data_IF_934754972850
#
_entry.id   IF_934754972850
#
_cell.length_a   1.000
_cell.length_b   1.000
_cell.length_c   1.000
_cell.angle_alpha   90.00
_cell.angle_beta   90.00
_cell.angle_gamma   90.00
#
_symmetry.space_group_name_H-M   'P 1'
#
loop_
_entity.id
_entity.type
_entity.pdbx_description
1 polymer ?
#
# COMPACT_ATOMS: atom_id res chain seq x y z
N UNK A 1 3.32 30.17 2.64
CA UNK A 1 4.31 30.79 3.76
C UNK A 1 5.16 30.10 4.20
N UNK A 2 5.13 29.12 4.66
CA UNK A 2 6.30 27.74 4.85
C UNK A 2 7.16 27.87 4.23
N UNK A 3 6.97 27.42 3.28
CA UNK A 3 8.38 27.44 1.92
C UNK A 3 9.00 28.56 1.86
N UNK A 4 8.58 30.05 2.07
CA UNK A 4 9.08 31.13 1.83
C UNK A 4 10.71 31.08 2.95
N UNK A 5 10.23 30.34 4.23
CA UNK A 5 10.69 30.47 5.66
C UNK A 5 11.52 29.83 4.81
N UNK A 6 11.85 28.37 4.57
CA UNK A 6 12.77 27.05 4.11
C UNK A 6 13.51 27.66 3.04
N UNK A 7 13.34 28.88 2.37
CA UNK A 7 14.25 29.69 1.21
C UNK A 7 15.22 30.39 1.91
N UNK A 8 14.82 31.23 2.80
CA UNK A 8 15.26 31.84 3.96
C UNK A 8 16.95 31.52 4.22
N UNK A 9 16.42 29.89 4.86
CA UNK A 9 17.29 28.86 5.40
C UNK A 9 18.20 28.56 4.83
N UNK A 10 17.68 28.79 3.25
CA UNK A 10 18.33 27.50 2.13
C UNK A 10 18.15 25.92 2.29
N UNK A 11 17.43 26.05 2.96
CA UNK A 11 16.83 24.00 3.16
C UNK A 11 15.73 23.59 2.45
N UNK A 12 15.46 22.12 2.12
CA UNK A 12 14.58 21.73 1.91
C UNK A 12 13.22 21.98 2.89
N UNK A 13 12.02 21.53 1.91
CA UNK A 13 11.24 21.22 3.25
C UNK A 13 9.93 19.76 2.70
N UNK A 14 10.09 19.27 4.22
CA UNK A 14 9.81 17.60 3.87
C UNK A 14 8.24 17.64 3.97
N UNK A 15 7.25 16.77 3.81
CA UNK A 15 6.18 16.66 3.40
C UNK A 15 5.77 14.89 4.26
N UNK A 16 5.57 14.78 5.11
CA UNK A 16 5.12 13.68 6.04
C UNK A 16 3.84 12.98 5.92
N UNK A 17 3.69 11.44 5.50
CA UNK A 17 2.05 11.07 4.64
C UNK A 17 2.33 11.44 2.86
N UNK A 18 3.27 11.30 2.38
CA UNK A 18 3.40 11.38 1.23
C UNK A 18 2.62 10.22 -0.06
N UNK A 19 2.44 9.40 0.89
CA UNK A 19 2.38 8.03 0.53
C UNK A 19 0.75 8.42 -0.65
N UNK A 20 0.92 7.94 -1.56
CA UNK A 20 -0.31 7.66 -2.12
C UNK A 20 -1.52 9.63 -2.60
N UNK A 21 -0.52 10.40 -2.43
CA UNK A 21 -1.41 11.82 -3.32
C UNK A 21 -1.31 11.41 -4.54
N UNK A 22 -2.45 12.27 -5.39
CA UNK A 22 -2.17 12.13 -6.75
C UNK A 22 -1.21 13.14 -7.44
N UNK A 23 -1.23 12.72 -8.62
CA UNK A 23 0.07 13.55 -9.50
C UNK A 23 0.05 15.01 -9.76
N UNK A 24 -1.08 15.48 -9.32
CA UNK A 24 -1.56 17.50 -9.25
C UNK A 24 -0.89 17.36 -8.38
N UNK A 25 -1.35 16.87 -6.66
CA UNK A 25 -0.85 17.19 -5.65
C UNK A 25 0.73 17.37 -5.77
N UNK A 26 1.67 16.47 -6.33
CA UNK A 26 3.28 16.22 -6.42
C UNK A 26 3.45 17.20 -7.13
N UNK A 27 2.77 17.95 -8.36
CA UNK A 27 3.39 18.95 -9.60
C UNK A 27 2.88 20.36 -8.83
N UNK A 28 2.05 20.26 -7.65
CA UNK A 28 1.77 21.70 -7.09
C UNK A 28 3.23 21.88 -5.99
N UNK A 29 3.51 20.52 -5.29
CA UNK A 29 5.12 20.46 -4.49
C UNK A 29 5.74 20.98 -5.35
N UNK A 30 5.87 20.43 -6.53
CA UNK A 30 7.51 20.65 -6.89
C UNK A 30 7.61 22.26 -7.16
N UNK A 31 6.45 22.87 -8.32
CA UNK A 31 6.33 23.97 -8.44
C UNK A 31 6.71 24.77 -7.31
N UNK A 32 5.99 24.66 -6.01
CA UNK A 32 5.96 25.64 -5.13
C UNK A 32 7.53 25.45 -4.65
N UNK A 33 8.21 24.50 -4.44
CA UNK A 33 9.94 24.49 -3.86
C UNK A 33 10.52 24.29 -4.92
N UNK A 34 10.07 24.77 -6.19
CA UNK A 34 11.31 24.28 -7.33
C UNK A 34 12.25 22.70 -7.14
N UNK A 35 11.52 22.06 -6.81
CA UNK A 35 11.74 20.49 -6.13
C UNK A 35 12.73 20.58 -5.20
N UNK A 36 12.88 21.48 -4.35
CA UNK A 36 13.68 21.89 -2.96
C UNK A 36 12.70 21.51 -1.88
N UNK A 37 12.42 19.89 -2.27
CA UNK A 37 11.53 18.97 -1.24
C UNK A 37 12.06 17.72 -0.55
N UNK A 38 11.61 17.26 0.15
CA UNK A 38 11.34 15.59 0.77
C UNK A 38 10.08 14.71 0.88
N UNK A 39 9.99 13.87 0.51
CA UNK A 39 8.67 12.98 0.82
C UNK A 39 8.98 11.89 1.21
N UNK A 40 8.46 11.76 2.29
CA UNK A 40 8.17 10.48 3.65
C UNK A 40 7.54 9.69 3.09
N UNK A 41 7.18 8.22 2.57
CA UNK A 41 6.50 7.28 1.64
C UNK A 41 7.02 6.01 2.70
N UNK A 42 5.75 5.49 3.30
CA UNK A 42 5.82 4.13 3.82
C UNK A 42 4.57 3.44 3.57
N UNK A 43 3.49 3.71 4.04
CA UNK A 43 2.73 2.95 3.62
C UNK A 43 2.26 2.53 2.36
N UNK A 44 2.48 3.20 1.51
CA UNK A 44 2.50 2.68 -0.18
C UNK A 44 3.34 1.25 -0.35
N UNK A 45 4.64 1.36 0.25
CA UNK A 45 5.67 0.10 0.31
C UNK A 45 4.57 -1.28 0.67
N UNK A 46 4.23 -0.69 1.41
CA UNK A 46 2.86 -2.23 2.40
C UNK A 46 1.74 -2.49 1.54
N UNK A 47 1.44 -0.96 0.67
CA UNK A 47 0.25 -1.35 -0.42
C UNK A 47 1.02 -2.03 -2.19
N UNK A 48 1.67 -1.92 -2.28
CA UNK A 48 2.44 -2.40 -3.99
C UNK A 48 2.92 -4.25 -3.44
N UNK A 49 3.41 -3.85 -1.95
CA UNK A 49 3.65 -5.94 -1.99
C UNK A 49 2.72 -6.32 -1.91
N UNK A 50 0.97 -5.90 -1.08
CA UNK A 50 -0.12 -6.83 -1.38
C UNK A 50 -0.72 -6.73 -3.10
N UNK A 51 -0.24 -5.61 -3.70
CA UNK A 51 -1.20 -5.68 -5.66
C UNK A 51 0.20 -6.88 -6.28
N UNK A 52 1.49 -6.38 -5.79
CA UNK A 52 2.83 -7.28 -6.41
C UNK A 52 1.87 -9.56 -6.03
N UNK A 53 1.56 -9.08 -4.61
CA UNK A 53 1.05 -10.31 -4.40
C UNK A 53 -0.42 -11.23 -5.11
N UNK A 54 -1.32 -9.84 -5.27
CA UNK A 54 -2.26 -10.71 -5.76
C UNK A 54 -2.08 -10.52 -7.76
N UNK A 55 -0.86 -9.96 -8.17
CA UNK A 55 -0.83 -10.23 -9.84
C UNK A 55 0.32 -11.48 -9.89
N UNK A 56 1.24 -12.01 -8.28
CA UNK A 56 1.88 -13.09 -9.01
C UNK A 56 1.02 -14.45 -9.47
N UNK A 57 2.02 -15.54 -9.93
CA UNK A 57 0.95 -16.47 -10.39
C UNK A 57 1.90 -17.68 -9.68
N UNK A 58 2.57 -17.20 -8.93
CA UNK A 58 3.22 -18.17 -7.67
C UNK A 58 2.13 -19.04 -6.96
N UNK A 59 1.23 -19.98 -6.66
CA UNK A 59 0.55 -20.58 -5.54
C UNK A 59 1.07 -20.12 -4.32
N UNK A 60 2.00 -19.95 -3.90
CA UNK A 60 2.16 -19.75 -2.10
C UNK A 60 2.15 -18.25 -1.77
N UNK A 61 2.68 -17.04 -3.56
CA UNK A 61 1.96 -15.85 -3.43
C UNK A 61 0.94 -15.56 -3.24
N UNK A 62 0.08 -16.18 -4.13
CA UNK A 62 -1.87 -16.39 -4.61
C UNK A 62 -2.38 -16.50 -2.80
N UNK A 63 -1.89 -17.60 -2.29
CA UNK A 63 -2.32 -18.08 -0.72
C UNK A 63 -1.98 -17.21 0.22
N UNK A 64 -0.56 -16.32 0.18
CA UNK A 64 -0.42 -15.26 0.91
C UNK A 64 -1.00 -14.15 0.70
N UNK A 65 -1.45 -13.88 -0.37
CA UNK A 65 -2.36 -12.59 -0.57
C UNK A 65 -4.16 -12.83 -0.22
N UNK A 66 -4.34 -14.24 -0.48
CA UNK A 66 -5.62 -14.12 0.17
C UNK A 66 -5.93 -14.51 1.49
N UNK A 67 -5.21 -14.85 2.03
CA UNK A 67 -5.01 -15.35 3.73
C UNK A 67 -4.83 -13.26 4.10
N UNK A 68 -3.98 -12.93 3.55
CA UNK A 68 -4.03 -11.23 3.80
C UNK A 68 -4.93 -10.15 3.76
N UNK A 69 -5.48 -10.25 2.56
CA UNK A 69 -6.91 -9.76 2.23
C UNK A 69 -8.26 -10.56 2.96
N UNK A 70 -8.51 -11.37 3.34
CA UNK A 70 -9.19 -12.54 4.19
C UNK A 70 -8.86 -11.36 5.98
N UNK A 71 -8.06 -11.20 5.84
CA UNK A 71 -7.55 -10.62 7.77
C UNK A 71 -8.05 -8.90 7.33
N UNK A 72 -7.98 -8.61 6.40
CA UNK A 72 -8.26 -7.08 6.25
C UNK A 72 -9.71 -7.32 6.32
N UNK A 73 -10.59 -7.49 5.83
CA UNK A 73 -12.04 -8.44 5.49
C UNK A 73 -12.36 -8.47 7.22
N UNK A 74 -11.92 -9.32 7.65
CA UNK A 74 -12.18 -9.77 9.26
C UNK A 74 -11.92 -8.04 10.38
N UNK A 75 -10.70 -7.94 10.00
CA UNK A 75 -10.64 -6.21 10.38
C UNK A 75 -11.74 -5.45 10.21
N UNK A 76 -11.90 -5.36 9.27
CA UNK A 76 -13.19 -3.98 8.55
C UNK A 76 -14.51 -4.49 9.40
N UNK A 77 -14.94 -5.61 9.69
CA UNK A 77 -16.12 -6.26 10.29
C UNK A 77 -15.93 -6.19 11.30
N UNK A 78 -14.56 -6.68 12.11
CA UNK A 78 -14.29 -6.20 13.49
C UNK A 78 -14.83 -4.76 13.86
N UNK A 79 -14.17 -4.00 13.22
CA UNK A 79 -14.27 -2.46 13.06
C UNK A 79 -15.67 -2.00 13.06
N UNK A 80 -16.22 -2.02 12.34
CA UNK A 80 -17.41 -1.54 11.83
C UNK A 80 -18.83 -1.80 12.69
N UNK A 81 -18.64 -2.89 13.97
CA UNK A 81 -19.32 -3.34 14.82
C UNK A 81 -18.50 -3.05 16.25
N UNK A 82 -17.66 -2.59 16.20
CA UNK A 82 -16.79 -1.79 17.33
C UNK A 82 -17.71 -0.83 18.40
N UNK A 83 -17.38 -1.25 20.08
CA UNK A 83 -18.34 -0.50 20.77
C UNK A 83 -17.11 1.24 20.82
N UNK A 84 -16.25 1.26 20.45
CA UNK A 84 -15.71 2.51 19.98
C UNK A 84 -16.01 2.80 18.84
N UNK A 85 -16.48 4.18 19.13
CA UNK A 85 -17.28 5.08 17.96
C UNK A 85 -16.52 6.01 17.25
N UNK A 86 -15.07 6.04 17.12
CA UNK A 86 -14.33 6.14 16.06
C UNK A 86 -13.81 5.41 15.35
N UNK A 87 -13.80 3.74 15.56
CA UNK A 87 -13.33 2.76 15.07
C UNK A 87 -14.62 2.13 14.35
N UNK A 88 -15.46 2.51 14.83
CA UNK A 88 -17.07 2.12 13.58
C UNK A 88 -16.98 2.93 12.89
N UNK A 89 -16.96 4.22 12.95
CA UNK A 89 -16.76 4.83 12.27
C UNK A 89 -16.30 4.97 10.79
N UNK A 90 -14.49 4.80 11.35
CA UNK A 90 -13.81 4.78 10.36
C UNK A 90 -13.85 3.36 9.52
N UNK A 91 -14.00 2.58 10.04
CA UNK A 91 -13.96 1.24 9.84
C UNK A 91 -15.50 0.93 8.47
N UNK A 92 -16.86 1.18 8.94
CA UNK A 92 -17.95 1.83 8.21
C UNK A 92 -17.59 2.40 7.06
N UNK A 93 -16.88 3.73 6.91
CA UNK A 93 -16.50 4.38 6.08
C UNK A 93 -15.72 3.78 4.75
N UNK A 94 -14.75 2.56 5.04
CA UNK A 94 -13.87 2.03 4.49
C UNK A 94 -14.49 1.04 3.62
N UNK A 95 -15.03 0.03 4.36
CA UNK A 95 -16.63 -0.94 3.68
C UNK A 95 -17.93 -0.15 2.94
N UNK A 96 -18.36 0.61 3.70
CA UNK A 96 -18.81 1.58 2.16
C UNK A 96 -18.17 2.32 1.06
N UNK A 97 -17.20 2.55 1.02
CA UNK A 97 -15.97 2.95 -0.34
C UNK A 97 -15.63 1.80 -1.03
N UNK A 98 -15.57 1.04 -0.19
CA UNK A 98 -15.08 -0.24 -0.92
C UNK A 98 -16.10 -0.94 -1.76
N UNK A 99 -17.49 -0.56 -1.40
CA UNK A 99 -19.12 -1.27 -2.02
C UNK A 99 -19.30 -0.62 -3.10
N UNK A 100 -19.07 1.06 -2.65
CA UNK A 100 -19.75 1.70 -3.74
C UNK A 100 -18.88 1.86 -5.01
N UNK A 101 -17.18 1.58 -4.85
CA UNK A 101 -16.28 1.52 -5.95
C UNK A 101 -16.29 0.22 -7.03
N UNK A 102 -17.28 -0.67 -6.11
CA UNK A 102 -17.41 -1.83 -6.91
C UNK A 102 -19.00 -1.97 -7.14
N UNK A 103 -20.12 -0.77 -7.00
CA UNK A 103 -21.13 -0.61 -7.38
C UNK A 103 -21.80 -1.88 -6.52
N UNK A 104 -21.82 -2.16 -5.52
CA UNK A 104 -22.54 -3.24 -4.65
C UNK A 104 -23.32 -2.05 -3.78
N UNK A 105 -24.55 -3.19 -3.22
CA UNK A 105 -25.55 -1.97 -2.03
C UNK A 105 -24.32 -1.64 -0.61
N UNK A 106 -24.36 -0.85 -0.18
CA UNK A 106 -23.50 0.12 1.16
C UNK A 106 -24.34 -0.29 2.22
N UNK A 107 -25.81 -0.72 2.53
CA UNK A 107 -26.40 -0.99 3.32
C UNK A 107 -26.43 -2.29 3.96
N UNK A 108 -25.48 -2.10 4.77
CA UNK A 108 -24.31 -3.86 5.18
C UNK A 108 -24.78 -4.38 6.27
N UNK A 109 -25.01 -3.18 7.25
CA UNK A 109 -24.59 -2.80 8.98
C UNK A 109 -25.69 -3.30 9.55
N UNK A 110 -26.22 -4.09 8.94
CA UNK A 110 -27.56 -4.81 9.66
C UNK A 110 -27.39 -6.15 10.53
N UNK A 111 -25.97 -6.53 10.55
CA UNK A 111 -25.42 -7.44 11.59
C UNK A 111 -23.91 -7.94 10.73
N UNK A 112 -22.91 -8.26 11.78
CA UNK A 112 -21.97 -8.63 11.24
C UNK A 112 -21.44 -9.46 10.17
N UNK A 113 -22.55 -10.79 10.60
CA UNK A 113 -22.77 -11.74 9.20
C UNK A 113 -23.12 -11.09 8.14
N UNK A 114 -24.02 -10.03 7.45
CA UNK A 114 -24.55 -9.42 6.61
C UNK A 114 -23.35 -8.64 6.19
N UNK A 115 -23.01 -7.84 6.85
CA UNK A 115 -21.76 -6.97 6.27
C UNK A 115 -20.02 -7.69 6.11
N UNK A 116 -20.00 -8.92 6.10
CA UNK A 116 -18.98 -10.20 6.03
C UNK A 116 -19.24 -10.67 4.72
N UNK A 117 -20.38 -11.00 4.55
CA UNK A 117 -21.24 -11.50 3.70
C UNK A 117 -20.86 -11.10 1.79
N UNK A 118 -21.25 -9.50 2.63
CA UNK A 118 -21.52 -8.57 1.10
C UNK A 118 -19.99 -8.34 0.55
N UNK A 119 -18.90 -8.03 1.74
CA UNK A 119 -17.05 -7.76 0.94
C UNK A 119 -17.09 -9.23 0.68
N UNK A 120 -16.78 -10.73 1.27
CA UNK A 120 -16.49 -11.77 0.30
C UNK A 120 -17.07 -12.30 -0.68
N UNK A 121 -18.50 -11.52 -0.94
CA UNK A 121 -18.66 -11.70 -2.46
C UNK A 121 -18.11 -10.37 -3.27
N UNK A 122 -17.23 -9.59 -3.17
CA UNK A 122 -16.33 -8.81 -3.59
C UNK A 122 -15.14 -9.98 -4.13
N UNK A 123 -14.55 -9.83 -5.62
CA UNK A 123 -12.89 -10.32 -5.92
C UNK A 123 -12.26 -9.54 -5.03
N UNK A 124 -11.51 -10.33 -4.04
CA UNK A 124 -10.48 -9.90 -3.83
C UNK A 124 -9.11 -8.50 -4.28
N UNK A 125 -9.07 -7.99 -4.20
CA UNK A 125 -8.38 -6.31 -4.24
C UNK A 125 -7.77 -5.73 -3.57
N UNK A 126 -6.37 -5.11 -4.43
CA UNK A 126 -5.76 -4.19 -3.28
C UNK A 126 -6.42 -2.98 -3.61
N UNK A 127 -7.35 -2.81 -4.71
CA UNK A 127 -8.24 -1.83 -4.59
C UNK A 127 -9.35 -1.11 -3.57
N UNK A 128 -9.12 -2.32 -3.07
CA UNK A 128 -10.37 -2.11 -1.90
C UNK A 128 -9.85 -1.39 -0.57
N UNK A 129 -10.44 0.01 -0.02
CA UNK A 129 -10.66 0.61 0.72
C UNK A 129 -10.31 -0.44 2.15
N UNK A 130 -10.66 -1.17 2.50
CA UNK A 130 -10.44 -2.01 3.29
C UNK A 130 -9.46 -2.73 2.98
N UNK A 131 -8.17 -3.16 2.52
CA UNK A 131 -7.34 -2.91 2.14
C UNK A 131 -6.49 -1.31 1.81
N UNK A 132 -6.36 -1.22 3.37
CA UNK A 132 -5.66 0.62 3.70
C UNK A 132 -4.19 0.07 3.09
N UNK A 133 -3.59 1.34 2.96
CA UNK A 133 -2.10 1.24 2.67
C UNK A 133 -1.50 1.16 4.25
N UNK A 134 -1.83 0.87 5.87
CA UNK A 134 -1.66 1.08 6.58
C UNK A 134 -1.67 -0.61 7.17
N UNK A 135 -2.31 -1.20 6.14
CA UNK A 135 -2.03 -2.57 6.71
C UNK A 135 -0.97 -3.60 7.12
N UNK A 136 -0.02 -2.93 7.53
CA UNK A 136 1.17 -3.72 7.70
C UNK A 136 0.89 -4.37 9.42
N UNK A 137 0.03 -4.64 9.90
CA UNK A 137 -0.85 -4.89 11.14
C UNK A 137 -0.32 -6.92 10.82
N UNK A 138 -0.68 -7.31 9.66
CA UNK A 138 -0.89 -8.22 9.42
C UNK A 138 0.75 -9.31 9.21
N UNK A 139 1.94 -8.16 8.87
CA UNK A 139 2.86 -8.84 8.58
C UNK A 139 3.96 -9.44 9.89
N UNK A 140 3.31 -9.45 11.30
CA UNK A 140 3.43 -9.48 12.63
C UNK A 140 2.08 -9.69 13.33
N UNK A 141 1.21 -10.18 12.70
CA UNK A 141 -0.08 -10.81 13.40
C UNK A 141 0.00 -12.26 13.32
N UNK A 142 0.19 -13.01 14.90
CA UNK A 142 0.42 -13.86 15.44
C UNK A 142 -0.77 -14.59 14.36
N UNK A 143 -0.38 -15.82 14.10
CA UNK A 143 -1.31 -16.75 13.08
C UNK A 143 -1.80 -16.41 12.22
N UNK A 144 -1.58 -15.01 11.69
CA UNK A 144 -2.49 -14.05 10.88
C UNK A 144 -3.67 -13.64 11.45
N UNK A 145 -3.90 -13.53 12.16
CA UNK A 145 -5.18 -13.27 13.13
C UNK A 145 -5.62 -11.81 13.33
N UNK A 146 -6.92 -11.27 13.09
CA UNK A 146 -6.96 -9.42 13.58
C UNK A 146 -7.23 -9.70 15.10
N UNK A 147 -7.45 -10.30 15.48
CA UNK A 147 -7.51 -9.94 17.10
C UNK A 147 -6.55 -9.01 17.36
N UNK A 148 -6.57 -8.15 18.51
CA UNK A 148 -5.95 -7.12 18.92
C UNK A 148 -4.79 -7.73 19.72
N UNK A 149 -5.10 -8.54 20.32
CA UNK A 149 -3.48 -9.32 21.46
C UNK A 149 -2.92 -9.78 20.33
N UNK A 150 -3.28 -10.29 19.03
CA UNK A 150 -2.51 -10.74 17.96
C UNK A 150 -1.50 -9.71 16.95
N UNK A 151 -1.68 -8.61 17.17
CA UNK A 151 -0.92 -7.67 16.57
C UNK A 151 0.23 -7.00 16.96
N UNK A 152 1.12 -7.04 16.24
CA UNK A 152 2.37 -6.81 16.68
C UNK A 152 3.00 -7.56 17.59
N UNK A 153 2.54 -9.09 17.18
CA UNK A 153 3.71 -9.93 17.84
C UNK A 153 5.08 -10.68 17.96
N UNK A 154 5.65 -10.47 18.91
CA UNK A 154 7.21 -10.64 18.54
C UNK A 154 7.34 -12.30 19.51
N UNK A 155 6.47 -12.31 19.70
CA UNK A 155 6.48 -14.47 19.82
C UNK A 155 7.44 -15.22 18.65
N UNK A 156 7.88 -16.14 18.68
CA UNK A 156 7.76 -17.13 17.36
C UNK A 156 6.53 -17.54 16.68
N UNK A 157 5.13 -17.10 17.18
CA UNK A 157 4.28 -17.45 16.22
C UNK A 157 4.24 -16.12 15.39
N UNK A 158 4.30 -14.87 15.70
CA UNK A 158 4.29 -13.26 14.94
C UNK A 158 5.55 -13.64 14.11
N UNK A 159 6.82 -14.20 14.32
CA UNK A 159 7.86 -14.19 13.51
C UNK A 159 7.83 -15.37 12.91
N UNK A 160 6.87 -16.55 12.94
CA UNK A 160 6.32 -17.71 11.95
C UNK A 160 5.58 -17.09 11.03
N UNK A 161 4.54 -15.95 11.24
CA UNK A 161 3.71 -14.96 10.07
C UNK A 161 4.76 -14.01 9.03
N UNK A 162 5.77 -13.22 9.76
CA UNK A 162 6.83 -12.36 9.11
C UNK A 162 7.12 -13.19 8.42
N UNK A 163 7.53 -14.71 8.82
CA UNK A 163 8.58 -15.43 7.63
C UNK A 163 7.95 -15.48 6.28
N UNK A 164 6.35 -15.51 6.16
CA UNK A 164 6.10 -16.16 5.00
C UNK A 164 6.17 -14.35 3.96
N UNK A 165 6.50 -13.38 4.38
CA UNK A 165 6.96 -12.46 3.23
C UNK A 165 8.16 -12.64 3.19
N UNK A 166 9.51 -12.98 4.01
CA UNK A 166 10.81 -13.00 3.26
C UNK A 166 10.67 -14.36 2.44
N UNK A 167 9.64 -15.41 2.53
CA UNK A 167 9.70 -16.14 1.61
C UNK A 167 8.97 -16.53 0.14
N UNK A 168 8.29 -15.42 0.16
CA UNK A 168 7.69 -14.56 -0.99
C UNK A 168 8.31 -14.93 -2.52
N UNK A 169 8.02 -15.25 -3.98
CA UNK A 169 8.92 -16.36 -4.73
C UNK A 169 9.74 -15.24 -5.54
N UNK A 170 10.57 -15.69 -6.30
CA UNK A 170 11.39 -14.63 -6.76
C UNK A 170 10.17 -13.77 -7.52
N UNK A 171 8.92 -14.05 -8.18
CA UNK A 171 8.08 -13.27 -9.29
C UNK A 171 7.94 -12.29 -8.15
N UNK A 172 7.15 -12.46 -7.34
CA UNK A 172 6.65 -11.41 -6.17
C UNK A 172 7.61 -10.62 -6.11
N UNK A 173 9.12 -10.91 -5.98
CA UNK A 173 9.93 -10.38 -5.26
C UNK A 173 10.46 -8.81 -6.73
N UNK A 174 10.32 -9.50 -8.04
CA UNK A 174 10.34 -8.79 -8.67
C UNK A 174 9.23 -7.81 -9.15
N UNK A 175 7.90 -8.32 -9.26
CA UNK A 175 6.69 -7.39 -9.09
C UNK A 175 6.69 -6.44 -8.34
N UNK A 176 7.31 -6.79 -7.17
CA UNK A 176 7.19 -5.49 -5.77
C UNK A 176 8.14 -4.56 -6.28
N UNK A 177 9.98 -5.13 -7.09
CA UNK A 177 10.60 -4.28 -6.92
C UNK A 177 10.28 -3.07 -8.09
N UNK A 178 9.25 -3.83 -9.01
CA UNK A 178 9.00 -3.25 -10.48
C UNK A 178 8.51 -1.86 -9.97
N UNK A 179 6.84 -2.18 -8.82
CA UNK A 179 6.12 -1.61 -8.44
C UNK A 179 6.82 -0.22 -7.60
N UNK A 180 7.41 -0.91 -6.65
CA UNK A 180 8.76 0.33 -6.62
C UNK A 180 8.89 1.56 -7.29
N UNK A 181 9.58 0.58 -8.20
CA UNK A 181 10.43 1.90 -9.11
C UNK A 181 9.58 2.44 -10.00
N UNK A 182 8.78 1.73 -10.56
CA UNK A 182 7.31 2.60 -11.08
C UNK A 182 6.73 3.93 -9.98
N UNK A 183 6.45 3.52 -9.04
CA UNK A 183 6.24 4.81 -7.87
C UNK A 183 7.25 5.68 -7.89
N UNK A 184 8.32 5.80 -7.86
CA UNK A 184 9.61 6.71 -7.51
C UNK A 184 9.68 7.51 -9.08
N UNK A 185 9.61 6.94 -10.17
CA UNK A 185 9.84 7.52 -11.58
C UNK A 185 8.69 8.24 -11.36
N UNK A 186 7.27 7.79 -10.84
CA UNK A 186 6.49 8.64 -10.77
C UNK A 186 6.59 10.00 -10.05
N UNK A 187 6.93 9.83 -8.87
CA UNK A 187 7.21 11.06 -8.31
C UNK A 187 8.24 11.63 -8.46
N UNK A 188 9.31 11.39 -9.32
CA UNK A 188 10.74 11.94 -9.52
C UNK A 188 10.09 13.12 -10.75
N UNK A 189 9.30 12.62 -11.68
CA UNK A 189 8.39 13.01 -12.79
C UNK A 189 7.08 14.19 -11.85
N UNK A 190 6.73 13.71 -11.21
CA UNK A 190 5.44 15.07 -10.95
C UNK A 190 5.77 15.89 -9.81
N UNK A 191 7.30 15.84 -9.02
CA UNK A 191 7.99 16.80 -8.55
C UNK A 191 9.05 17.20 -9.37
N UNK A 192 9.25 17.09 -10.66
CA UNK A 192 9.99 18.01 -10.84
C UNK A 192 11.50 17.70 -10.66
N UNK A 193 11.52 16.63 -9.92
CA UNK A 193 13.02 16.23 -9.98
C UNK A 193 13.65 15.52 -11.31
N UNK A 194 12.80 14.96 -11.75
CA UNK A 194 13.79 14.50 -12.63
C UNK A 194 12.67 14.80 -14.26
N UNK A 195 13.22 14.82 -15.07
CA UNK A 195 12.72 15.30 -16.60
C UNK A 195 11.95 14.09 -17.31
N UNK A 196 10.57 14.71 -17.76
CA UNK A 196 9.72 13.24 -18.67
C UNK A 196 10.43 12.63 -19.39
N UNK A 197 11.52 12.67 -20.22
CA UNK A 197 11.76 11.90 -21.09
C UNK A 197 13.23 11.00 -20.16
N UNK A 198 13.66 11.45 -19.22
CA UNK A 198 14.19 10.58 -18.00
C UNK A 198 13.12 9.37 -17.81
N UNK A 199 12.24 9.87 -17.27
CA UNK A 199 11.07 9.31 -16.59
C UNK A 199 10.37 8.11 -17.69
N UNK A 200 10.33 9.18 -18.78
CA UNK A 200 9.85 7.93 -19.74
C UNK A 200 10.91 6.74 -20.08
N UNK A 201 12.38 6.87 -20.37
CA UNK A 201 12.94 5.69 -20.21
C UNK A 201 13.37 4.72 -19.56
N UNK A 202 13.61 5.38 -17.98
CA UNK A 202 13.39 4.34 -16.72
C UNK A 202 12.39 3.59 -16.70
N UNK A 203 11.12 4.05 -17.51
CA UNK A 203 9.71 3.15 -17.50
C UNK A 203 10.19 2.50 -18.55
N UNK A 204 10.47 2.49 -19.31
CA UNK A 204 10.53 1.11 -20.61
C UNK A 204 11.75 0.64 -20.02
N UNK A 205 12.58 1.01 -19.16
CA UNK A 205 13.91 -0.47 -18.95
C UNK A 205 13.29 -0.89 -17.87
N UNK A 206 12.47 -0.18 -16.92
CA UNK A 206 11.84 -1.33 -16.11
C UNK A 206 10.74 -2.25 -16.51
N UNK A 207 10.34 -1.96 -17.45
CA UNK A 207 9.28 -3.26 -18.28
C UNK A 207 9.96 -4.12 -18.77
N UNK A 208 11.02 -4.52 -18.98
CA UNK A 208 12.01 -5.15 -19.66
C UNK A 208 12.34 -5.94 -18.84
N UNK A 209 12.80 -5.72 -17.40
CA UNK A 209 13.46 -6.71 -16.66
C UNK A 209 12.49 -8.14 -16.33
N UNK A 210 13.23 -9.07 -16.47
CA UNK A 210 12.37 -10.16 -16.04
C UNK A 210 12.94 -11.40 -14.88
N UNK A 211 14.12 -10.42 -14.61
CA UNK A 211 14.87 -11.12 -13.54
C UNK A 211 15.07 -9.77 -12.35
N UNK A 212 15.06 -9.95 -10.67
CA UNK A 212 15.20 -8.96 -9.94
C UNK A 212 16.86 -8.81 -10.20
N UNK A 213 17.59 -9.65 -10.42
CA UNK A 213 18.92 -9.68 -10.32
C UNK A 213 19.23 -8.63 -11.50
N UNK A 214 18.84 -8.94 -12.75
CA UNK A 214 19.11 -8.01 -13.84
C UNK A 214 18.44 -6.63 -13.27
N UNK A 215 17.58 -6.56 -12.89
CA UNK A 215 17.19 -5.13 -12.20
C UNK A 215 18.12 -4.76 -11.64
N UNK A 216 18.48 -5.44 -10.58
CA UNK A 216 19.69 -4.78 -9.32
C UNK A 216 21.24 -4.41 -10.23
N UNK A 217 21.72 -5.14 -11.15
CA UNK A 217 22.49 -5.19 -11.83
C UNK A 217 22.79 -3.90 -12.52
N UNK A 218 21.16 -3.43 -13.11
CA UNK A 218 21.33 -2.16 -13.59
C UNK A 218 21.27 -0.91 -12.56
N UNK A 219 21.22 -1.39 -11.42
CA UNK A 219 20.69 -0.31 -10.59
C UNK A 219 22.41 0.13 -9.90
N UNK A 220 22.90 -0.68 -9.84
CA UNK A 220 24.68 -0.40 -9.56
C UNK A 220 25.90 -0.15 -10.28
N UNK A 221 25.16 0.51 -11.30
CA UNK A 221 26.15 0.79 -12.51
C UNK A 221 25.86 2.50 -12.53
#
# INVERSE_FOLDING_TARGET
AQWNVCKQFGVSIGFHSGSGKSAENYQVMGEVTGSALEIKTSGRYTYEMGVALSQSKNPADAGLWKDWYQFTVDMAVAGAFSADATEQKMARLFVTTSLAACGKPTEVFASPAACRAALEALPPSAEHMTFFEYNFLYVLAAGGKPEKAALGDHSPAGYQQRARFYAVSPEARLLFAKRIAAYLIFLAENTGLASKERCTGAGQLLSGYATLDAMLNDISR
#
